data_IF_325332904632
#
_entry.id   IF_325332904632
#
_cell.length_a   1.000
_cell.length_b   1.000
_cell.length_c   1.000
_cell.angle_alpha   90.00
_cell.angle_beta   90.00
_cell.angle_gamma   90.00
#
_symmetry.space_group_name_H-M   'P 1'
#
loop_
_entity.id
_entity.type
_entity.pdbx_description
1 polymer ?
#
# COMPACT_ATOMS: atom_id res chain seq x y z
N UNK A 1 21.78 12.25 -14.86
CA UNK A 1 22.25 10.54 -13.93
C UNK A 1 21.37 9.37 -14.48
N UNK A 2 20.29 9.46 -13.81
CA UNK A 2 19.12 8.61 -13.90
C UNK A 2 18.80 9.01 -15.55
N UNK A 3 18.64 9.82 -15.74
CA UNK A 3 18.63 10.35 -17.76
C UNK A 3 19.26 9.48 -18.46
N UNK A 4 20.40 9.72 -18.09
CA UNK A 4 21.23 9.29 -19.15
C UNK A 4 21.18 8.18 -19.05
N UNK A 5 21.00 7.28 -17.86
CA UNK A 5 20.91 5.82 -18.02
C UNK A 5 19.54 5.37 -18.09
N UNK A 6 18.60 6.49 -18.79
CA UNK A 6 17.19 5.97 -19.21
C UNK A 6 16.80 4.92 -20.37
N UNK A 7 17.89 4.61 -21.65
CA UNK A 7 17.57 3.24 -22.45
C UNK A 7 17.86 2.06 -21.57
N UNK A 8 19.01 2.14 -20.59
CA UNK A 8 19.22 0.89 -19.88
C UNK A 8 18.39 0.33 -18.65
N UNK A 9 17.78 1.56 -18.38
CA UNK A 9 16.39 1.33 -17.63
C UNK A 9 15.51 0.83 -17.62
N UNK A 10 14.74 1.51 -18.95
CA UNK A 10 14.15 0.74 -20.37
C UNK A 10 14.04 -1.06 -20.64
N UNK A 11 15.34 -1.11 -21.23
CA UNK A 11 15.56 -2.56 -21.21
C UNK A 11 15.78 -3.49 -19.72
N UNK A 12 16.22 -3.25 -19.05
CA UNK A 12 16.18 -3.96 -17.95
C UNK A 12 14.40 -4.02 -17.18
N UNK A 13 13.58 -2.76 -17.72
CA UNK A 13 12.14 -3.21 -17.25
C UNK A 13 11.09 -3.67 -18.07
N UNK A 14 12.24 -4.08 -19.51
CA UNK A 14 11.11 -4.85 -20.61
C UNK A 14 10.84 -6.03 -20.00
N UNK A 15 9.36 -6.20 -20.40
CA UNK A 15 8.63 -7.29 -20.28
C UNK A 15 7.59 -7.48 -18.65
N UNK A 16 7.61 -6.49 -18.05
CA UNK A 16 7.27 -6.36 -16.51
C UNK A 16 5.71 -6.21 -17.08
N UNK A 17 4.61 -6.77 -15.87
CA UNK A 17 3.64 -6.35 -16.04
C UNK A 17 3.18 -5.20 -14.52
N UNK A 18 4.61 -5.26 -13.90
CA UNK A 18 4.03 -4.57 -12.47
C UNK A 18 5.16 -4.43 -12.33
N UNK A 19 5.89 -2.88 -11.96
CA UNK A 19 7.02 -2.54 -11.04
C UNK A 19 6.85 -1.41 -10.04
N UNK A 20 7.45 -2.17 -8.92
CA UNK A 20 7.68 -1.30 -7.53
C UNK A 20 8.83 -0.49 -7.71
N UNK A 21 8.54 0.69 -7.38
CA UNK A 21 9.91 1.88 -7.04
C UNK A 21 10.02 1.86 -5.94
N UNK A 22 11.04 1.44 -4.78
CA UNK A 22 11.50 1.67 -3.79
C UNK A 22 12.20 2.77 -3.62
N UNK A 23 11.96 3.98 -2.79
CA UNK A 23 12.89 5.27 -2.82
C UNK A 23 12.78 5.62 -1.06
N UNK A 24 13.83 6.30 -0.29
CA UNK A 24 13.85 6.78 0.63
C UNK A 24 14.16 8.39 -0.25
N UNK A 25 13.24 9.36 0.21
CA UNK A 25 13.66 10.68 -0.30
C UNK A 25 14.51 11.40 0.56
N UNK A 26 15.12 11.28 1.44
CA UNK A 26 15.92 11.88 2.48
C UNK A 26 17.25 12.17 1.28
N UNK A 27 17.40 11.52 0.17
CA UNK A 27 19.17 11.67 -0.81
C UNK A 27 18.70 12.23 -1.78
N UNK A 28 19.73 12.51 -2.49
CA UNK A 28 19.55 12.90 -3.95
C UNK A 28 19.11 11.43 -4.91
N UNK A 29 19.71 10.55 -4.59
CA UNK A 29 19.94 9.14 -5.49
C UNK A 29 18.33 8.79 -5.37
N UNK A 30 17.77 8.54 -4.37
CA UNK A 30 16.21 8.27 -4.28
C UNK A 30 15.50 8.83 -4.89
N UNK A 31 15.15 10.13 -4.50
CA UNK A 31 14.13 11.34 -5.16
C UNK A 31 14.56 11.59 -6.57
N UNK A 32 16.13 12.00 -7.02
CA UNK A 32 16.09 11.82 -8.26
C UNK A 32 15.99 10.74 -9.68
N UNK A 33 16.08 9.34 -8.76
CA UNK A 33 16.05 8.49 -9.62
C UNK A 33 14.60 7.88 -9.67
N UNK A 34 13.84 7.99 -8.95
CA UNK A 34 13.04 7.16 -8.60
C UNK A 34 11.98 7.38 -9.86
N UNK A 35 11.26 9.09 -9.87
CA UNK A 35 10.67 9.32 -10.91
C UNK A 35 11.09 9.26 -12.46
N UNK A 36 12.38 9.16 -12.67
CA UNK A 36 12.62 8.60 -13.67
C UNK A 36 12.34 7.25 -13.99
N UNK A 37 12.65 5.87 -13.18
CA UNK A 37 12.28 4.39 -13.18
C UNK A 37 10.97 4.31 -12.79
N UNK A 38 9.93 5.26 -12.71
CA UNK A 38 8.84 5.24 -12.40
C UNK A 38 8.35 5.54 -14.29
N UNK A 39 8.56 6.79 -14.83
CA UNK A 39 8.13 7.16 -16.01
C UNK A 39 8.75 5.63 -16.89
N UNK A 40 9.65 5.47 -16.73
CA UNK A 40 9.97 4.41 -17.59
C UNK A 40 9.53 3.06 -17.87
N UNK A 41 8.81 2.80 -16.55
CA UNK A 41 8.09 1.37 -16.02
C UNK A 41 6.29 1.47 -16.75
N UNK A 42 5.92 2.90 -16.80
CA UNK A 42 4.57 3.25 -16.83
C UNK A 42 4.41 3.53 -18.31
N UNK A 43 5.68 3.96 -19.18
CA UNK A 43 6.14 4.53 -20.70
C UNK A 43 5.74 2.49 -21.56
N UNK A 44 6.54 1.72 -20.91
CA UNK A 44 6.28 0.31 -21.06
C UNK A 44 4.72 -0.23 -20.74
N UNK A 45 4.48 0.41 -20.08
CA UNK A 45 2.87 -0.12 -19.66
C UNK A 45 2.70 -1.27 -18.69
N UNK A 46 3.93 -0.87 -17.91
CA UNK A 46 3.48 -1.81 -16.71
C UNK A 46 3.14 -0.80 -15.59
N UNK A 47 2.25 -1.90 -14.39
CA UNK A 47 0.97 -0.85 -13.68
C UNK A 47 2.52 -0.82 -12.70
N UNK A 48 2.67 0.44 -12.03
CA UNK A 48 3.66 1.07 -11.89
C UNK A 48 3.30 1.54 -10.09
N UNK A 49 3.86 1.43 -8.78
CA UNK A 49 3.38 1.96 -8.13
C UNK A 49 5.19 2.33 -7.28
N UNK A 50 4.90 3.56 -6.97
CA UNK A 50 5.90 4.10 -5.93
C UNK A 50 5.92 3.82 -4.31
N UNK A 51 6.61 3.15 -3.60
CA UNK A 51 6.76 3.12 -2.29
C UNK A 51 8.13 3.92 -1.91
N UNK A 52 7.37 4.74 -0.90
CA UNK A 52 8.42 6.35 -0.50
C UNK A 52 8.31 6.34 0.67
N UNK A 53 9.53 6.87 1.62
CA UNK A 53 9.87 6.98 2.68
C UNK A 53 10.11 8.90 2.88
N UNK A 54 9.50 9.71 3.56
CA UNK A 54 9.57 10.96 3.58
C UNK A 54 10.57 11.23 4.68
N UNK A 55 11.55 12.46 4.64
CA UNK A 55 12.57 12.20 5.12
C UNK A 55 12.76 12.14 6.55
N UNK A 56 13.49 11.23 7.52
CA UNK A 56 13.81 10.84 8.73
C UNK A 56 14.36 12.53 9.63
N UNK A 57 14.99 13.65 8.96
CA UNK A 57 15.69 14.99 9.61
C UNK A 57 14.89 15.64 9.58
N UNK A 58 14.85 16.16 10.91
CA UNK A 58 13.59 17.56 10.85
C UNK A 58 14.03 18.77 10.62
N UNK A 59 15.80 18.87 10.76
CA UNK A 59 16.18 19.99 10.96
C UNK A 59 15.97 20.54 9.74
N UNK A 60 16.23 19.65 8.40
CA UNK A 60 15.88 20.96 7.19
C UNK A 60 14.05 20.88 6.51
N UNK A 61 14.18 22.32 6.66
CA UNK A 61 12.90 22.42 6.06
C UNK A 61 12.78 22.38 4.36
N UNK A 62 14.25 22.59 3.75
CA UNK A 62 13.91 22.42 2.76
C UNK A 62 13.96 20.31 1.90
N UNK A 63 14.49 19.86 3.00
CA UNK A 63 14.61 18.32 2.53
C UNK A 63 12.60 18.05 2.41
N UNK A 64 11.67 18.47 3.09
CA UNK A 64 10.54 18.46 3.20
C UNK A 64 9.81 18.45 2.09
N UNK A 65 10.55 20.17 1.68
CA UNK A 65 9.54 20.69 0.55
C UNK A 65 10.11 19.70 -0.94
N UNK A 66 11.74 19.35 -0.81
CA UNK A 66 11.91 18.35 -1.64
C UNK A 66 11.16 16.98 -1.63
N UNK A 67 11.12 16.41 -0.75
CA UNK A 67 10.63 15.37 -0.81
C UNK A 67 8.91 15.65 -1.17
N UNK A 68 7.98 16.58 -0.80
CA UNK A 68 6.68 17.00 -1.42
C UNK A 68 6.71 16.99 -2.98
N UNK A 69 7.83 17.60 -3.49
CA UNK A 69 8.03 18.09 -4.84
C UNK A 69 8.23 16.39 -5.41
N UNK A 70 9.11 15.73 -4.91
CA UNK A 70 9.25 14.73 -5.59
C UNK A 70 7.93 13.70 -5.46
N UNK A 71 7.17 13.66 -4.49
CA UNK A 71 6.45 12.71 -4.36
C UNK A 71 5.01 13.12 -5.33
N UNK A 72 5.01 14.93 -5.58
CA UNK A 72 3.91 15.30 -6.27
C UNK A 72 4.28 14.58 -7.84
N UNK A 73 5.66 14.48 -8.66
CA UNK A 73 6.09 14.21 -9.59
C UNK A 73 6.04 12.48 -9.97
N UNK A 74 5.77 12.16 -8.42
CA UNK A 74 6.10 10.03 -8.78
C UNK A 74 4.07 10.29 -9.00
N UNK A 75 3.54 11.01 -8.85
CA UNK A 75 2.03 11.22 -8.85
C UNK A 75 1.67 11.23 -10.11
N UNK A 76 2.62 11.88 -10.77
CA UNK A 76 2.32 11.85 -12.13
C UNK A 76 3.29 10.80 -13.25
N UNK A 77 4.05 10.45 -12.63
CA UNK A 77 4.79 9.16 -13.24
C UNK A 77 4.25 7.78 -12.81
N UNK A 78 3.96 7.92 -12.01
CA UNK A 78 3.62 6.36 -11.60
C UNK A 78 1.86 6.19 -11.06
N UNK A 79 1.70 4.98 -11.02
CA UNK A 79 -0.01 4.51 -11.38
C UNK A 79 -0.63 4.82 -9.88
N UNK A 80 0.14 4.57 -8.97
CA UNK A 80 0.16 4.42 -7.06
C UNK A 80 1.21 4.85 -6.33
N UNK A 81 0.85 6.12 -5.76
CA UNK A 81 1.85 6.23 -4.38
C UNK A 81 1.91 5.87 -3.16
N UNK A 82 2.36 5.53 -2.75
CA UNK A 82 2.55 4.84 -1.06
C UNK A 82 3.44 5.94 -0.30
N UNK A 83 2.99 6.56 0.53
CA UNK A 83 4.11 7.00 1.42
C UNK A 83 4.16 6.95 3.00
N UNK A 84 5.15 6.22 3.17
CA UNK A 84 5.91 6.06 4.47
C UNK A 84 6.09 7.21 5.21
N UNK A 85 5.15 8.08 6.25
CA UNK A 85 5.60 8.69 6.91
C UNK A 85 6.27 8.84 8.25
N UNK A 86 7.43 9.63 8.41
CA UNK A 86 7.92 9.67 10.05
C UNK A 86 6.87 9.84 11.08
N UNK A 87 6.00 10.22 10.68
CA UNK A 87 4.52 10.35 12.01
C UNK A 87 3.96 8.86 11.75
N UNK A 88 3.84 8.46 10.64
CA UNK A 88 3.18 6.90 10.65
C UNK A 88 4.39 5.78 11.92
N UNK A 89 5.51 5.99 11.19
CA UNK A 89 6.17 5.09 12.00
C UNK A 89 6.97 5.51 13.62
N UNK A 90 6.16 6.56 13.85
CA UNK A 90 6.29 6.67 15.27
C UNK A 90 5.58 6.50 15.91
N UNK A 91 4.00 6.48 14.97
CA UNK A 91 2.87 5.74 15.82
C UNK A 91 2.59 4.50 15.87
N UNK A 92 3.79 3.95 15.20
CA UNK A 92 3.66 2.17 14.98
C UNK A 92 4.58 1.46 16.11
N UNK A 93 6.25 2.26 16.26
CA UNK A 93 7.34 2.19 17.02
C UNK A 93 7.75 2.49 17.81
N UNK A 94 6.62 3.60 18.57
CA UNK A 94 6.93 4.94 19.88
C UNK A 94 7.44 6.05 19.55
N UNK A 95 7.26 7.18 20.23
CA UNK A 95 8.73 8.19 19.69
C UNK A 95 10.05 8.23 20.36
N UNK A 96 10.49 7.19 21.26
CA UNK A 96 11.43 6.98 21.51
C UNK A 96 12.28 6.19 20.22
N UNK A 97 11.90 5.85 19.27
CA UNK A 97 12.57 4.69 18.57
C UNK A 97 13.76 5.76 17.64
N UNK A 98 14.91 5.21 17.56
CA UNK A 98 16.17 5.27 17.42
C UNK A 98 16.04 5.11 15.56
N UNK A 99 16.51 6.04 14.60
CA UNK A 99 16.66 6.39 13.50
C UNK A 99 16.87 5.23 12.64
N UNK A 100 17.91 4.25 13.31
CA UNK A 100 18.30 2.65 12.51
C UNK A 100 16.87 2.12 12.64
N UNK A 101 15.87 2.01 14.25
CA UNK A 101 15.11 0.85 13.78
C UNK A 101 13.87 1.98 13.14
N UNK A 102 13.84 2.91 13.09
CA UNK A 102 12.50 3.41 11.63
C UNK A 102 13.12 2.86 10.88
N UNK A 103 14.03 2.87 10.10
CA UNK A 103 14.61 2.63 9.04
C UNK A 103 14.16 1.02 8.95
N UNK A 104 14.91 0.21 9.17
CA UNK A 104 14.42 -0.81 9.47
C UNK A 104 12.73 -1.19 9.49
N UNK A 105 12.02 -0.30 10.51
CA UNK A 105 10.04 -0.40 10.34
C UNK A 105 9.83 0.03 8.85
N UNK A 106 10.62 0.87 8.25
CA UNK A 106 10.14 1.48 6.65
C UNK A 106 10.54 0.06 5.78
N UNK A 107 11.38 -0.57 6.06
CA UNK A 107 11.97 -1.63 4.80
C UNK A 107 11.24 -3.01 5.34
N UNK A 108 10.51 -2.77 6.43
CA UNK A 108 9.97 -4.14 6.64
C UNK A 108 8.41 -4.10 5.94
N UNK A 109 7.79 -2.62 6.58
CA UNK A 109 6.69 -2.46 5.97
C UNK A 109 6.61 -2.33 4.29
N UNK A 110 7.42 -1.75 3.69
CA UNK A 110 7.71 -2.09 2.41
C UNK A 110 7.73 -3.40 1.84
N UNK A 111 8.85 -4.55 2.35
CA UNK A 111 8.68 -5.81 2.23
C UNK A 111 7.20 -6.28 2.38
N UNK A 112 6.52 -5.83 3.51
CA UNK A 112 5.31 -6.55 3.07
C UNK A 112 3.80 -5.86 2.31
N UNK A 113 4.35 -4.52 1.92
CA UNK A 113 3.70 -4.42 0.94
C UNK A 113 3.86 -5.08 -0.86
N UNK A 114 4.67 -5.44 -0.96
CA UNK A 114 5.89 -5.91 -2.08
C UNK A 114 4.82 -7.14 -1.99
N UNK A 115 5.40 -8.17 -0.46
CA UNK A 115 4.89 -9.78 -0.41
C UNK A 115 3.18 -9.64 -0.82
N UNK A 116 2.52 -8.86 0.58
CA UNK A 116 1.06 -8.97 0.75
C UNK A 116 0.28 -8.71 -1.27
N UNK A 117 0.77 -8.00 -2.10
CA UNK A 117 0.58 -8.02 -3.59
C UNK A 117 0.98 -8.99 -4.41
N UNK A 118 2.10 -9.44 -4.01
CA UNK A 118 2.73 -10.65 -4.66
C UNK A 118 1.74 -11.90 -4.33
N UNK A 119 1.51 -12.27 -3.10
CA UNK A 119 0.84 -13.00 -2.47
C UNK A 119 -1.12 -13.01 -3.12
N UNK A 120 -1.14 -11.73 -3.54
CA UNK A 120 -2.45 -11.72 -3.88
C UNK A 120 -2.67 -11.83 -5.27
N UNK A 121 -1.50 -11.76 -6.18
CA UNK A 121 -1.59 -12.04 -7.57
C UNK A 121 -1.06 -13.85 -7.73
N UNK A 122 -0.43 -14.26 -6.38
CA UNK A 122 0.44 -15.60 -7.20
C UNK A 122 -0.28 -16.44 -6.42
N UNK A 123 -0.89 -16.85 -5.10
CA UNK A 123 -1.67 -17.18 -4.41
C UNK A 123 -2.88 -17.68 -5.11
N UNK A 124 -3.20 -18.94 -5.08
CA UNK A 124 -4.58 -19.23 -5.18
C UNK A 124 -5.67 -19.58 -3.66
N UNK A 125 -6.76 -19.32 -3.61
CA UNK A 125 -7.46 -18.93 -2.43
C UNK A 125 -8.82 -19.50 -2.88
N UNK A 126 -9.66 -19.64 -1.43
CA UNK A 126 -10.79 -19.71 -1.81
C UNK A 126 -11.95 -18.84 -2.61
N UNK A 127 -11.36 -17.57 -2.68
CA UNK A 127 -11.80 -15.91 -3.22
C UNK A 127 -10.56 -15.38 -3.80
N UNK A 128 -10.39 -15.74 -5.21
CA UNK A 128 -9.30 -15.46 -6.17
C UNK A 128 -9.29 -14.03 -6.43
N UNK A 129 -8.37 -13.36 -6.09
CA UNK A 129 -8.10 -11.94 -6.58
C UNK A 129 -6.79 -12.20 -7.61
N UNK A 130 -6.76 -11.85 -8.64
CA UNK A 130 -5.95 -11.55 -9.88
C UNK A 130 -5.66 -10.16 -9.91
N UNK A 131 -4.18 -10.26 -11.15
CA UNK A 131 -3.64 -9.23 -11.30
C UNK A 131 -4.49 -7.92 -12.03
N UNK A 132 -5.79 -8.54 -12.76
CA UNK A 132 -7.32 -7.30 -13.25
C UNK A 132 -7.34 -6.70 -12.21
N UNK A 133 -7.81 -7.34 -11.01
CA UNK A 133 -8.38 -6.80 -9.81
C UNK A 133 -7.30 -5.78 -8.91
N UNK A 134 -6.02 -6.15 -8.68
CA UNK A 134 -4.92 -5.26 -8.46
C UNK A 134 -4.73 -4.01 -9.43
N UNK A 135 -4.78 -4.14 -10.52
CA UNK A 135 -4.91 -2.77 -11.56
C UNK A 135 -5.97 -1.91 -11.31
N UNK A 136 -7.00 -2.54 -11.24
CA UNK A 136 -8.16 -1.99 -11.49
C UNK A 136 -8.52 -1.01 -9.76
N UNK A 137 -7.80 -1.39 -9.21
CA UNK A 137 -7.70 -0.54 -7.84
C UNK A 137 -6.75 0.59 -8.17
N UNK A 138 -5.22 0.00 -8.21
CA UNK A 138 -4.07 0.60 -8.12
C UNK A 138 -3.72 1.56 -9.85
N UNK A 139 -4.29 1.19 -10.49
CA UNK A 139 -3.86 1.98 -11.92
C UNK A 139 -4.64 3.68 -12.18
N UNK A 140 -3.88 4.74 -12.15
CA UNK A 140 -4.25 6.00 -12.10
C UNK A 140 -4.90 6.73 -10.93
N UNK A 141 -4.26 5.88 -9.75
CA UNK A 141 -5.15 6.15 -8.34
C UNK A 141 -4.36 7.47 -7.96
N UNK A 142 -3.44 7.44 -8.24
CA UNK A 142 -2.58 8.79 -7.47
C UNK A 142 -1.74 8.21 -6.00
N UNK A 143 -2.51 8.93 -4.75
CA UNK A 143 -2.63 8.54 -3.18
C UNK A 143 -2.99 7.59 -3.54
N UNK A 144 -2.37 6.50 -2.24
CA UNK A 144 -2.71 5.01 -1.87
C UNK A 144 -2.24 4.76 -0.82
N UNK A 145 -2.95 4.39 0.19
CA UNK A 145 -3.13 3.95 1.76
C UNK A 145 -2.99 2.56 1.78
N UNK A 146 -2.50 1.97 2.92
CA UNK A 146 -2.39 0.58 2.86
C UNK A 146 -2.17 0.28 4.53
N UNK A 147 -2.74 -0.71 4.76
CA UNK A 147 -2.97 -1.04 6.25
C UNK A 147 -2.81 -2.40 6.07
N UNK A 148 -2.19 -3.09 7.31
CA UNK A 148 -1.80 -4.68 7.78
C UNK A 148 -2.71 -5.06 9.09
N UNK A 149 -3.01 -5.71 8.99
CA UNK A 149 -3.28 -6.64 10.24
C UNK A 149 -3.10 -7.56 10.60
N UNK A 150 -2.80 -8.49 11.56
CA UNK A 150 -2.67 -9.18 12.07
C UNK A 150 -3.30 -9.64 13.32
N UNK A 151 -4.26 -10.84 13.81
CA UNK A 151 -4.21 -11.92 14.40
C UNK A 151 -4.62 -13.35 14.70
N UNK A 152 -4.71 -13.56 16.02
CA UNK A 152 -4.80 -15.25 16.37
C UNK A 152 -6.24 -15.38 17.23
N UNK A 153 -6.20 -16.56 16.67
CA UNK A 153 -7.64 -17.12 17.96
C UNK A 153 -9.18 -17.13 17.28
N UNK A 154 -10.13 -17.07 18.36
CA UNK A 154 -11.39 -16.40 17.60
C UNK A 154 -11.64 -15.52 17.37
N UNK A 155 -12.37 -15.56 15.88
CA UNK A 155 -12.56 -14.20 14.97
C UNK A 155 -11.11 -13.94 14.69
N UNK A 156 -10.49 -14.68 14.05
CA UNK A 156 -8.78 -13.93 13.98
C UNK A 156 -8.96 -13.15 12.38
N UNK A 157 -10.22 -13.18 11.43
CA UNK A 157 -10.66 -12.33 10.16
C UNK A 157 -10.14 -11.02 10.58
N UNK A 158 -11.78 -11.19 11.55
CA UNK A 158 -12.44 -9.89 11.66
C UNK A 158 -11.55 -8.88 13.10
N UNK A 159 -10.68 -9.46 13.87
CA UNK A 159 -9.66 -9.10 14.77
C UNK A 159 -8.56 -8.58 13.73
N UNK A 160 -8.10 -9.34 12.83
CA UNK A 160 -6.93 -8.74 11.68
C UNK A 160 -7.50 -7.47 10.88
N UNK A 161 -8.71 -7.82 10.54
CA UNK A 161 -9.51 -6.11 9.53
C UNK A 161 -9.57 -4.86 10.40
N UNK A 162 -10.19 -5.24 11.90
CA UNK A 162 -9.69 -4.24 12.96
C UNK A 162 -8.42 -3.53 13.15
N UNK A 163 -7.67 -4.46 13.40
CA UNK A 163 -6.14 -3.66 13.64
C UNK A 163 -6.10 -3.10 12.17
N UNK A 164 -5.73 -4.02 10.73
CA UNK A 164 -5.52 -3.22 9.50
C UNK A 164 -6.22 -1.86 9.10
N UNK A 165 -7.62 -1.49 10.12
CA UNK A 165 -8.16 -0.42 9.54
C UNK A 165 -7.23 0.66 10.32
N UNK A 166 -7.29 0.01 11.77
CA UNK A 166 -6.46 0.94 12.95
C UNK A 166 -5.20 1.44 12.42
N UNK A 167 -4.21 0.71 11.67
CA UNK A 167 -3.25 0.99 11.17
C UNK A 167 -2.57 2.81 10.88
N UNK A 168 -1.56 3.55 11.18
CA UNK A 168 -1.51 4.50 11.11
C UNK A 168 -0.91 4.35 9.30
N UNK A 169 -1.17 3.56 8.85
CA UNK A 169 -0.74 3.90 7.45
C UNK A 169 -1.76 3.50 6.14
N UNK A 170 -3.31 3.62 7.20
CA UNK A 170 -4.50 3.39 6.13
C UNK A 170 -5.82 4.79 6.82
N UNK A 171 -5.05 5.71 7.14
CA UNK A 171 -5.09 7.09 7.42
C UNK A 171 -6.44 7.45 6.34
N UNK A 172 -6.23 7.40 5.41
CA UNK A 172 -7.31 7.21 3.73
C UNK A 172 -8.12 6.56 3.72
N UNK A 173 -8.71 5.57 4.50
CA UNK A 173 -9.72 4.54 4.50
C UNK A 173 -11.20 5.20 4.29
N UNK A 174 -11.33 6.29 5.27
CA UNK A 174 -12.45 7.15 5.07
C UNK A 174 -12.13 8.41 3.74
N UNK A 175 -13.20 8.36 3.13
CA UNK A 175 -13.25 8.80 1.76
C UNK A 175 -12.67 8.02 0.29
N UNK A 176 -12.39 6.86 0.74
CA UNK A 176 -11.78 5.72 -0.57
C UNK A 176 -12.84 5.59 -1.37
N UNK A 177 -13.18 5.52 -2.29
CA UNK A 177 -13.49 5.15 -3.80
C UNK A 177 -13.51 3.69 -3.97
N UNK A 178 -11.79 3.31 -4.06
CA UNK A 178 -11.60 2.11 -4.29
C UNK A 178 -10.89 0.88 -3.59
N UNK A 179 -11.02 0.14 -3.10
CA UNK A 179 -10.57 -0.58 -2.05
C UNK A 179 -10.37 -2.36 -2.04
N UNK A 180 -9.12 -2.37 -1.93
CA UNK A 180 -8.40 -4.02 -2.35
C UNK A 180 -8.16 -4.48 -0.98
N UNK A 181 -9.07 -5.29 -0.52
CA UNK A 181 -8.61 -6.48 0.92
C UNK A 181 -8.53 -7.95 0.32
N UNK A 182 -7.53 -8.52 0.81
CA UNK A 182 -7.05 -10.32 1.24
C UNK A 182 -6.98 -10.07 2.36
N UNK A 183 -7.51 -11.15 3.17
CA UNK A 183 -7.11 -12.46 4.47
C UNK A 183 -6.80 -13.31 4.02
N UNK A 184 -5.42 -13.67 4.53
CA UNK A 184 -4.90 -14.66 4.28
C UNK A 184 -4.96 -15.95 5.70
N UNK A 185 -5.14 -16.74 5.50
CA UNK A 185 -5.20 -17.72 6.84
C UNK A 185 -5.29 -19.15 6.52
N UNK A 186 -5.49 -19.77 7.74
CA UNK A 186 -6.18 -21.67 7.55
C UNK A 186 -7.70 -21.51 7.57
N UNK A 187 -8.03 -22.58 7.15
CA UNK A 187 -9.67 -23.01 7.15
C UNK A 187 -10.28 -22.82 8.28
N UNK A 188 -9.53 -22.42 9.37
CA UNK A 188 -9.76 -22.55 11.10
C UNK A 188 -10.00 -20.59 11.36
N UNK A 189 -8.86 -20.18 11.07
CA UNK A 189 -8.44 -18.88 11.49
C UNK A 189 -9.01 -17.65 10.67
N UNK A 190 -9.63 -17.93 9.07
CA UNK A 190 -10.63 -17.39 8.17
C UNK A 190 -12.00 -17.40 8.80
N UNK A 191 -12.42 -18.61 9.20
CA UNK A 191 -13.89 -18.11 10.34
C UNK A 191 -14.98 -18.59 8.84
N UNK A 192 -16.16 -18.74 8.59
CA UNK A 192 -16.81 -18.92 8.06
C UNK A 192 -17.31 -17.66 7.16
N UNK A 193 -18.28 -17.37 6.16
CA UNK A 193 -18.64 -16.79 5.28
C UNK A 193 -19.28 -15.43 6.19
N UNK A 194 -19.86 -15.46 7.75
CA UNK A 194 -20.18 -14.97 8.28
C UNK A 194 -19.42 -13.43 8.73
N UNK A 195 -18.19 -14.29 9.51
CA UNK A 195 -16.84 -13.31 9.84
C UNK A 195 -16.65 -12.43 8.80
N UNK A 196 -16.23 -13.06 7.65
CA UNK A 196 -15.76 -12.51 6.21
C UNK A 196 -16.70 -11.36 6.41
N UNK A 197 -18.19 -11.66 6.07
CA UNK A 197 -18.96 -10.31 5.74
C UNK A 197 -19.06 -9.36 7.02
N UNK A 198 -18.89 -9.28 8.12
CA UNK A 198 -18.66 -9.08 9.18
C UNK A 198 -17.58 -8.12 8.76
N UNK A 199 -16.20 -8.67 8.60
CA UNK A 199 -14.94 -7.57 8.13
C UNK A 199 -15.00 -6.78 7.27
N UNK A 200 -15.78 -7.34 5.81
CA UNK A 200 -15.92 -6.08 4.49
C UNK A 200 -16.99 -4.88 5.19
N UNK A 201 -18.16 -5.91 5.92
CA UNK A 201 -19.10 -4.35 6.00
C UNK A 201 -17.81 -3.68 7.45
N UNK A 202 -17.12 -4.05 8.27
CA UNK A 202 -16.55 -3.07 8.77
C UNK A 202 -15.64 -2.25 7.97
N UNK A 203 -14.95 -2.40 6.75
CA UNK A 203 -14.53 -1.27 6.29
C UNK A 203 -15.64 -0.79 5.27
N UNK A 204 -16.74 -1.39 4.81
CA UNK A 204 -17.46 -0.66 4.19
C UNK A 204 -18.02 0.96 5.17
N UNK A 205 -18.29 0.69 5.99
CA UNK A 205 -18.86 1.59 7.04
C UNK A 205 -18.01 3.11 7.00
N UNK A 206 -16.39 2.68 6.83
CA UNK A 206 -15.90 3.77 6.88
C UNK A 206 -15.16 4.43 5.84
N UNK A 207 -15.65 3.75 4.03
CA UNK A 207 -15.29 4.01 2.64
C UNK A 207 -15.96 5.26 2.32
N UNK A 208 -15.90 5.47 1.31
CA UNK A 208 -17.16 6.34 0.68
C UNK A 208 -18.33 5.46 0.56
N UNK A 209 -19.34 6.00 0.73
CA UNK A 209 -20.39 5.47 0.55
C UNK A 209 -20.77 4.55 -0.96
N UNK A 210 -20.15 4.95 -2.30
CA UNK A 210 -20.19 4.83 -3.50
C UNK A 210 -18.29 3.63 -3.76
N UNK A 211 -17.66 3.75 -2.47
CA UNK A 211 -16.92 3.01 -2.71
C UNK A 211 -17.12 1.65 -3.53
N UNK A 212 -16.04 1.06 -4.70
CA UNK A 212 -15.79 -0.27 -5.02
C UNK A 212 -15.17 -1.03 -4.18
N UNK A 213 -15.72 -1.92 -3.30
CA UNK A 213 -15.18 -2.80 -2.66
C UNK A 213 -14.38 -4.46 -3.42
N UNK A 214 -12.95 -4.58 -4.05
CA UNK A 214 -12.83 -6.14 -4.31
C UNK A 214 -11.87 -7.13 -3.14
N UNK A 215 -12.44 -7.94 -2.68
CA UNK A 215 -12.36 -9.00 -1.54
C UNK A 215 -11.98 -10.38 -2.00
N UNK A 216 -10.86 -10.75 -1.52
CA UNK A 216 -10.57 -12.29 -1.90
C UNK A 216 -9.74 -12.67 -0.05
N UNK A 217 -9.78 -14.12 -0.36
CA UNK A 217 -9.73 -14.80 0.77
C UNK A 217 -8.69 -16.09 0.37
N UNK A 218 -7.41 -15.88 0.83
CA UNK A 218 -5.98 -16.83 0.42
C UNK A 218 -6.19 -17.85 1.58
N UNK A 219 -6.14 -19.47 1.45
CA UNK A 219 -6.35 -20.36 2.49
C UNK A 219 -4.67 -20.83 2.76
N UNK A 220 -3.87 -20.48 3.59
CA UNK A 220 -2.65 -21.25 4.13
C UNK A 220 -2.34 -21.84 5.41
N UNK A 221 -2.68 -23.18 5.04
CA UNK A 221 -2.70 -23.45 6.73
C UNK A 221 -1.62 -23.66 7.35
N UNK A 222 -0.79 -23.14 6.99
CA UNK A 222 0.60 -23.08 7.79
C UNK A 222 0.43 -22.04 8.87
N UNK A 223 -0.53 -20.95 8.36
CA UNK A 223 -0.92 -19.88 9.67
C UNK A 223 -1.56 -20.30 10.83
N UNK A 224 -2.05 -22.02 10.69
CA UNK A 224 -2.57 -22.21 11.83
C UNK A 224 -3.86 -21.42 12.73
N UNK A 225 -3.73 -21.00 13.79
CA UNK A 225 -4.49 -20.35 14.74
C UNK A 225 -4.66 -18.15 13.85
N UNK A 226 -3.93 -17.92 13.49
CA UNK A 226 -3.63 -16.60 12.90
C UNK A 226 -4.00 -16.35 11.38
N UNK A 227 -4.70 -15.07 11.05
CA UNK A 227 -4.70 -14.64 9.95
C UNK A 227 -4.36 -13.38 9.82
N UNK A 228 -3.88 -13.00 8.92
CA UNK A 228 -3.70 -11.74 8.38
C UNK A 228 -4.31 -10.79 7.59
N UNK A 229 -4.31 -9.62 7.14
CA UNK A 229 -5.12 -9.13 6.19
C UNK A 229 -4.23 -7.80 5.66
N UNK A 230 -4.67 -7.61 4.26
CA UNK A 230 -3.95 -6.45 3.74
C UNK A 230 -5.35 -5.19 3.07
N UNK A 231 -5.04 -4.26 3.24
CA UNK A 231 -6.06 -3.26 3.04
C UNK A 231 -5.53 -2.14 2.20
N UNK A 232 -6.06 -2.00 0.86
CA UNK A 232 -5.32 -1.18 0.23
C UNK A 232 -6.60 -0.06 -0.16
N UNK A 233 -6.31 1.22 -0.11
CA UNK A 233 -7.59 2.27 -0.28
C UNK A 233 -6.86 3.19 -1.14
N UNK A 234 -7.73 3.53 -2.46
CA UNK A 234 -7.51 4.69 -3.29
C UNK A 234 -8.32 5.20 -3.75
N UNK A 235 -7.74 6.37 -4.80
CA UNK A 235 -9.11 6.65 -5.09
C UNK A 235 -9.74 7.82 -4.30
N UNK A 236 -9.28 8.70 -3.37
CA UNK A 236 -9.67 9.59 -2.49
C UNK A 236 -11.00 10.29 -3.11
N UNK A 237 -11.66 10.84 -2.36
CA UNK A 237 -13.22 11.80 -2.74
C UNK A 237 -12.01 12.83 -2.80
N UNK A 238 -12.08 13.86 -3.57
CA UNK A 238 -11.26 15.06 -3.60
C UNK A 238 -12.38 16.10 -2.26
N UNK A 239 -11.28 16.55 -1.75
CA UNK A 239 -12.21 17.77 -0.37
C UNK A 239 -13.35 18.30 -0.94
N UNK A 240 -13.83 18.92 -1.60
CA UNK A 240 -14.67 19.35 -3.07
C UNK A 240 -15.99 18.70 -2.86
N UNK A 241 -16.05 17.47 -2.34
CA UNK A 241 -17.41 16.89 -2.23
C UNK A 241 -17.98 16.27 -0.68
N UNK A 242 -17.23 17.24 0.47
CA UNK A 242 -17.82 17.09 1.46
C UNK A 242 -18.77 18.61 1.99
N UNK A 243 -19.38 19.29 0.59
CA UNK A 243 -20.52 20.13 1.33
C UNK A 243 -21.94 19.91 -0.46
N UNK A 244 -22.52 19.34 0.74
CA UNK A 244 -23.88 19.61 0.44
C UNK A 244 -24.55 17.86 1.34
N UNK A 245 -24.81 18.89 2.60
CA UNK A 245 -25.82 18.41 3.58
C UNK A 245 -26.45 19.30 4.11
#
# INVERSE_FOLDING_TARGET
>A
LAEESREDILEALRGADMVFVVAGLDGGTGSGAATVVAGCARELGALTVALVTEPFHVKEKDAASKAASVIDKLKEQADAVITVSRQCLWEINGQDTSIEEAVRAADNIFYQIVKGIGDIIGQSGSVNLDFADVKSILANSGTAFIGFGEAAGEKASLAAVKAAIESPLLKGLKGARAILMNIVGSSRSIGGMVEVNEATTAIQELAHQDAEIIWGVTTDEAMGEKASVIVIATKLAEDSDEVEV
#
